data_IF_918071412465
#
_entry.id   IF_918071412465
#
_cell.length_a   1.000
_cell.length_b   1.000
_cell.length_c   1.000
_cell.angle_alpha   90.00
_cell.angle_beta   90.00
_cell.angle_gamma   90.00
#
_symmetry.space_group_name_H-M   'P 1'
#
loop_
_entity.id
_entity.type
_entity.pdbx_description
1 polymer ?
#
# COMPACT_ATOMS: atom_id res chain seq x y z
N UNK A 1 63.55 -5.48 -10.59
CA UNK A 1 63.84 -7.09 -9.41
C UNK A 1 62.70 -6.45 -8.40
N UNK A 2 61.48 -7.15 -8.63
CA UNK A 2 60.49 -7.76 -8.06
C UNK A 2 60.04 -7.34 -6.51
N UNK A 3 58.79 -6.95 -6.45
CA UNK A 3 57.54 -7.38 -5.52
C UNK A 3 56.69 -6.88 -5.79
N UNK A 4 55.25 -7.50 -7.11
CA UNK A 4 54.34 -8.05 -6.70
C UNK A 4 53.94 -7.91 -5.22
N UNK A 5 52.66 -7.58 -5.00
CA UNK A 5 51.73 -8.07 -4.26
C UNK A 5 50.67 -7.46 -4.58
N UNK A 6 49.07 -7.75 -5.73
CA UNK A 6 47.94 -7.33 -5.42
C UNK A 6 47.48 -7.32 -4.59
N UNK A 7 46.74 -6.12 -2.88
CA UNK A 7 45.82 -6.67 -2.69
C UNK A 7 44.45 -6.04 -3.44
N UNK A 8 43.71 -7.12 -3.87
CA UNK A 8 42.64 -7.52 -4.34
C UNK A 8 41.46 -6.95 -3.50
N UNK A 9 41.38 -5.80 -2.61
CA UNK A 9 40.26 -5.61 -1.93
C UNK A 9 39.00 -6.35 -2.60
N UNK A 10 38.81 -7.30 -2.12
CA UNK A 10 37.39 -7.91 -2.72
C UNK A 10 36.55 -6.88 -2.13
N UNK A 11 36.43 -6.06 -3.11
CA UNK A 11 34.91 -5.06 -3.16
C UNK A 11 33.94 -5.93 -2.98
N UNK A 12 33.48 -6.45 -1.23
CA UNK A 12 32.25 -6.80 -0.87
C UNK A 12 31.04 -6.40 -1.71
N UNK A 13 30.48 -6.59 -2.66
CA UNK A 13 29.42 -6.30 -3.54
C UNK A 13 28.18 -6.31 -2.32
N UNK A 14 28.01 -5.50 -1.43
CA UNK A 14 27.22 -5.44 -0.74
C UNK A 14 26.03 -4.68 -1.83
N UNK A 15 25.19 -5.98 -2.41
CA UNK A 15 23.44 -5.60 -2.56
C UNK A 15 22.73 -6.44 -4.50
N UNK A 16 23.58 -7.88 -3.75
CA UNK A 16 23.23 -8.77 -5.00
C UNK A 16 21.83 -9.15 -4.28
N UNK A 17 20.93 -8.13 -4.02
CA UNK A 17 19.71 -9.21 -3.90
C UNK A 17 18.93 -9.14 -5.20
N UNK A 18 18.65 -10.23 -5.67
CA UNK A 18 18.61 -10.90 -6.78
C UNK A 18 16.82 -11.55 -6.69
N UNK A 19 16.44 -11.11 -7.58
CA UNK A 19 14.99 -11.15 -7.89
C UNK A 19 14.50 -12.13 -9.27
N UNK A 20 13.68 -13.65 -8.78
CA UNK A 20 13.40 -13.99 -9.92
C UNK A 20 11.50 -14.15 -9.86
N UNK A 21 11.08 -14.34 -10.75
CA UNK A 21 9.72 -14.31 -10.81
C UNK A 21 9.45 -16.00 -11.06
N UNK A 22 8.00 -16.16 -11.09
CA UNK A 22 7.69 -17.74 -11.59
C UNK A 22 5.88 -17.67 -11.69
N UNK A 23 5.58 -18.34 -12.15
CA UNK A 23 4.30 -18.17 -12.31
C UNK A 23 3.59 -17.01 -13.25
N UNK A 24 4.35 -16.48 -13.83
CA UNK A 24 3.66 -15.40 -14.26
C UNK A 24 2.61 -15.60 -15.09
N UNK A 25 1.74 -14.28 -14.93
CA UNK A 25 0.15 -14.90 -15.92
C UNK A 25 -0.40 -13.00 -16.03
N UNK A 26 -0.32 -12.57 -17.14
CA UNK A 26 -1.14 -11.69 -17.67
C UNK A 26 -2.56 -11.54 -17.48
N UNK A 27 -2.82 -11.05 -16.83
CA UNK A 27 -4.70 -10.71 -16.50
C UNK A 27 -5.51 -10.10 -16.95
N UNK A 28 -5.74 -9.92 -18.42
CA UNK A 28 -6.47 -8.71 -19.23
C UNK A 28 -7.86 -8.01 -18.44
N UNK A 29 -8.63 -8.71 -17.53
CA UNK A 29 -9.79 -8.60 -17.11
C UNK A 29 -9.46 -7.67 -15.98
N UNK A 30 -8.50 -7.71 -15.46
CA UNK A 30 -8.19 -6.36 -14.42
C UNK A 30 -7.00 -5.57 -14.68
N UNK A 31 -6.34 -6.12 -16.14
CA UNK A 31 -5.59 -5.00 -16.18
C UNK A 31 -4.24 -4.85 -16.27
N UNK A 32 -3.63 -6.15 -15.12
CA UNK A 32 -2.45 -6.29 -14.42
C UNK A 32 -1.91 -7.86 -14.76
N UNK A 33 -0.53 -7.63 -14.28
CA UNK A 33 0.55 -9.05 -14.55
C UNK A 33 0.21 -9.50 -13.14
N UNK A 34 0.58 -10.44 -13.02
CA UNK A 34 0.77 -11.52 -11.92
C UNK A 34 1.81 -12.38 -11.57
N UNK A 35 2.38 -12.13 -10.57
CA UNK A 35 3.52 -13.13 -10.72
C UNK A 35 3.73 -13.70 -9.07
N UNK A 36 4.10 -14.61 -8.89
CA UNK A 36 5.23 -14.86 -7.51
C UNK A 36 6.73 -14.89 -7.74
N UNK A 37 7.12 -13.95 -6.61
CA UNK A 37 8.39 -13.66 -6.66
C UNK A 37 9.01 -14.13 -5.33
N UNK A 38 10.07 -15.00 -6.42
CA UNK A 38 11.44 -15.15 -5.41
C UNK A 38 12.61 -13.62 -5.27
N UNK A 39 12.62 -13.58 -3.68
CA UNK A 39 13.65 -12.96 -3.58
C UNK A 39 15.17 -13.57 -2.96
N UNK A 40 16.49 -13.53 -3.66
CA UNK A 40 17.63 -14.15 -3.08
C UNK A 40 18.07 -13.20 -2.39
N UNK A 41 18.16 -13.19 -0.84
CA UNK A 41 19.53 -12.04 -0.37
C UNK A 41 20.49 -12.87 0.65
N UNK A 42 21.25 -13.45 -0.02
CA UNK A 42 22.07 -14.25 0.88
C UNK A 42 23.07 -13.15 1.72
N UNK A 43 23.01 -13.58 3.22
CA UNK A 43 23.78 -13.02 4.19
C UNK A 43 23.18 -11.64 5.21
N UNK A 44 22.20 -11.38 4.09
CA UNK A 44 21.21 -9.69 4.45
C UNK A 44 19.64 -10.20 5.37
N UNK A 45 18.99 -9.51 6.21
CA UNK A 45 18.21 -9.47 6.26
C UNK A 45 16.71 -9.49 5.43
N UNK A 46 15.08 -9.67 5.99
CA UNK A 46 14.75 -9.41 5.45
C UNK A 46 14.27 -8.03 4.15
N UNK A 47 14.29 -8.15 2.95
CA UNK A 47 14.44 -7.21 2.22
C UNK A 47 12.87 -6.30 2.05
N UNK A 48 12.78 -4.85 2.48
CA UNK A 48 12.07 -4.05 2.70
C UNK A 48 11.26 -4.00 1.13
N UNK A 49 9.50 -3.90 1.30
CA UNK A 49 9.05 -3.67 0.52
C UNK A 49 9.44 -2.44 -1.24
N UNK A 50 9.94 -1.71 -0.43
CA UNK A 50 10.55 -0.57 -1.17
C UNK A 50 11.41 -0.56 -2.57
N UNK A 51 12.33 -1.64 -2.17
CA UNK A 51 13.35 -2.01 -2.77
C UNK A 51 12.95 -2.99 -3.54
N UNK A 52 11.92 -4.16 -3.39
CA UNK A 52 12.02 -5.20 -4.49
C UNK A 52 11.14 -4.25 -5.20
N UNK A 53 9.94 -3.51 -5.24
CA UNK A 53 9.05 -2.62 -6.16
C UNK A 53 9.85 -1.85 -7.16
N UNK A 54 11.22 -1.24 -6.43
CA UNK A 54 12.64 -0.67 -7.05
C UNK A 54 13.05 -1.31 -8.40
N UNK A 55 13.32 -2.64 -7.65
CA UNK A 55 14.37 -3.80 -8.74
C UNK A 55 13.14 -4.31 -10.11
N UNK A 56 11.49 -4.41 -9.41
CA UNK A 56 10.44 -4.97 -10.33
C UNK A 56 10.56 -4.12 -11.44
N UNK A 57 10.19 -2.35 -10.85
CA UNK A 57 10.60 -1.37 -11.82
C UNK A 57 11.46 -1.41 -13.03
N UNK A 58 12.78 -1.48 -12.95
CA UNK A 58 13.48 -1.46 -13.24
C UNK A 58 13.51 -2.92 -14.63
N UNK A 59 12.96 -4.20 -14.05
CA UNK A 59 13.23 -5.37 -14.73
C UNK A 59 12.09 -5.02 -15.67
N UNK A 60 10.87 -4.54 -15.56
CA UNK A 60 9.82 -4.49 -16.11
C UNK A 60 9.34 -3.36 -16.95
N UNK A 61 10.55 -2.05 -17.00
CA UNK A 61 10.42 -1.04 -17.19
C UNK A 61 9.06 -0.10 -17.13
N UNK A 62 8.93 -0.29 -15.52
CA UNK A 62 7.50 0.58 -15.27
C UNK A 62 7.68 1.32 -14.27
N UNK A 63 6.91 2.44 -13.55
CA UNK A 63 7.11 2.99 -12.50
C UNK A 63 6.98 2.53 -11.14
N UNK A 64 7.82 2.27 -9.97
CA UNK A 64 7.10 1.64 -8.64
C UNK A 64 5.79 1.87 -8.57
N UNK A 65 5.20 2.96 -8.46
CA UNK A 65 4.18 3.09 -8.01
C UNK A 65 2.48 2.19 -8.47
N UNK A 66 2.59 1.77 -9.90
CA UNK A 66 1.69 0.95 -10.03
C UNK A 66 1.89 -0.85 -9.74
N UNK A 67 3.28 -0.58 -8.98
CA UNK A 67 3.93 -2.11 -8.55
C UNK A 67 3.23 -2.28 -7.31
N UNK A 68 2.54 -3.35 -6.46
CA UNK A 68 1.83 -3.83 -5.46
C UNK A 68 2.87 -5.27 -4.78
N UNK A 69 3.45 -4.93 -4.25
CA UNK A 69 3.90 -6.67 -3.55
C UNK A 69 3.10 -6.66 -1.71
N UNK A 70 2.35 -7.35 -2.43
CA UNK A 70 1.39 -8.01 -1.13
C UNK A 70 1.61 -8.96 -0.14
N UNK A 71 1.95 -10.16 -0.20
CA UNK A 71 2.32 -10.71 1.30
C UNK A 71 3.43 -11.46 0.79
N UNK A 72 4.56 -11.08 1.37
CA UNK A 72 6.21 -11.25 1.55
C UNK A 72 6.76 -12.38 2.78
N UNK A 73 7.15 -13.68 2.34
CA UNK A 73 7.05 -14.49 3.28
C UNK A 73 8.34 -15.07 3.27
N UNK A 74 9.02 -15.05 4.54
CA UNK A 74 10.51 -15.78 4.94
C UNK A 74 10.06 -16.89 5.44
N UNK A 75 10.88 -18.12 4.66
CA UNK A 75 11.07 -19.24 5.54
C UNK A 75 11.82 -19.39 6.58
N UNK A 76 11.93 -19.82 7.55
CA UNK A 76 12.86 -20.07 8.84
C UNK A 76 14.02 -20.12 8.37
N UNK A 77 14.37 -21.24 7.47
CA UNK A 77 15.93 -20.95 6.77
C UNK A 77 16.89 -19.73 6.48
N UNK A 78 15.66 -19.21 6.32
CA UNK A 78 16.48 -17.34 5.89
C UNK A 78 17.01 -17.63 4.09
N UNK A 79 17.36 -16.60 3.55
CA UNK A 79 17.71 -16.41 2.05
C UNK A 79 17.42 -16.32 1.28
N UNK A 80 15.92 -16.65 1.23
CA UNK A 80 15.35 -17.27 0.17
C UNK A 80 14.02 -16.28 0.82
N UNK A 81 13.25 -15.28 0.27
CA UNK A 81 12.02 -14.87 0.63
C UNK A 81 11.40 -14.80 -0.80
N UNK A 82 9.93 -15.53 -0.53
CA UNK A 82 8.96 -15.84 -1.53
C UNK A 82 7.49 -14.51 -1.54
N UNK A 83 7.24 -13.93 -2.18
CA UNK A 83 6.40 -12.99 -1.68
C UNK A 83 5.20 -12.99 -3.65
N UNK A 84 4.29 -12.11 -3.41
CA UNK A 84 3.01 -11.87 -4.75
C UNK A 84 3.32 -10.22 -5.07
N UNK A 85 3.74 -10.51 -6.38
CA UNK A 85 3.74 -8.99 -7.48
C UNK A 85 2.37 -8.80 -8.02
N UNK A 86 2.12 -7.74 -7.90
CA UNK A 86 0.56 -6.82 -9.21
C UNK A 86 1.44 -6.38 -9.83
N UNK A 87 1.30 -5.73 -10.78
CA UNK A 87 2.16 -4.93 -11.87
C UNK A 87 0.84 -4.57 -12.52
N UNK A 88 0.43 -3.22 -12.73
CA UNK A 88 -0.76 -2.53 -13.12
C UNK A 88 -0.36 -2.17 -14.69
N UNK A 89 -0.74 -1.87 -15.65
CA UNK A 89 -0.67 -1.00 -16.38
C UNK A 89 -0.45 0.45 -16.20
N UNK A 90 -1.80 0.97 -15.61
CA UNK A 90 -1.68 2.11 -15.25
C UNK A 90 -2.55 2.34 -13.42
N UNK A 91 -2.02 3.70 -13.78
CA UNK A 91 -2.59 3.63 -11.72
C UNK A 91 -4.29 4.12 -11.33
N UNK A 92 -4.79 4.42 -12.81
CA UNK A 92 -6.99 4.58 -12.70
C UNK A 92 -6.98 3.11 -12.04
N UNK A 93 -6.72 1.67 -12.82
CA UNK A 93 -6.89 0.49 -12.77
C UNK A 93 -6.39 -0.01 -11.28
N UNK A 94 -5.13 0.35 -10.66
CA UNK A 94 -4.75 -0.02 -9.73
C UNK A 94 -5.88 0.80 -7.98
N UNK A 95 -6.24 2.28 -8.53
CA UNK A 95 -7.09 2.21 -7.37
C UNK A 95 -8.60 1.70 -7.46
N UNK A 96 -8.86 1.33 -8.68
CA UNK A 96 -10.27 0.64 -8.76
C UNK A 96 -9.98 -0.87 -8.57
N UNK A 97 -9.26 -1.24 -8.56
CA UNK A 97 -8.92 -2.86 -8.49
C UNK A 97 -8.33 -3.00 -7.23
N UNK A 98 -7.33 -2.60 -6.72
CA UNK A 98 -7.15 -3.29 -5.34
C UNK A 98 -7.79 -2.41 -3.85
N UNK A 99 -7.80 -2.93 -3.05
CA UNK A 99 -8.31 -2.85 -1.97
C UNK A 99 -7.94 -1.45 -1.20
N UNK A 100 -8.73 -1.04 -0.49
CA UNK A 100 -8.31 0.66 0.16
C UNK A 100 -6.93 0.58 1.08
N UNK A 101 -6.99 -0.59 1.37
CA UNK A 101 -6.30 -0.67 2.87
C UNK A 101 -4.48 -1.20 2.08
N UNK A 102 -4.40 -1.27 1.03
CA UNK A 102 -3.70 -1.46 -0.18
C UNK A 102 -2.82 -0.21 -0.42
N UNK A 103 -3.66 0.82 -0.76
CA UNK A 103 -3.55 2.24 -1.24
C UNK A 103 -2.94 2.85 0.30
N UNK A 104 -3.16 2.60 1.54
CA UNK A 104 -2.73 3.33 2.74
C UNK A 104 -1.18 2.98 2.66
N UNK A 105 -1.18 1.53 2.91
CA UNK A 105 0.51 1.16 2.53
C UNK A 105 1.37 1.26 2.08
N UNK A 106 0.70 2.20 0.38
CA UNK A 106 1.94 2.94 -0.71
C UNK A 106 1.59 4.42 -0.37
N UNK A 107 0.42 4.97 0.24
CA UNK A 107 0.56 6.53 1.00
C UNK A 107 -0.29 7.39 -0.49
N UNK A 108 -1.18 6.61 -1.16
CA UNK A 108 -1.79 6.89 -2.24
C UNK A 108 -3.33 7.13 -2.04
N UNK A 109 -3.64 6.91 0.00
CA UNK A 109 -4.96 7.15 0.19
C UNK A 109 -4.65 7.04 1.82
N UNK A 110 -5.62 8.19 2.76
CA UNK A 110 -5.23 8.40 3.68
C UNK A 110 -7.07 7.91 3.90
N UNK A 111 -6.74 6.63 4.91
CA UNK A 111 -8.04 5.91 5.67
C UNK A 111 -8.66 6.69 6.70
N UNK A 112 -10.06 6.89 6.24
CA UNK A 112 -10.36 8.11 7.17
C UNK A 112 -10.93 7.54 7.92
N UNK A 113 -10.51 7.43 9.75
CA UNK A 113 -10.62 6.97 10.66
C UNK A 113 -12.13 7.02 11.26
N UNK A 114 -12.49 5.76 10.69
CA UNK A 114 -13.91 6.01 11.53
C UNK A 114 -13.76 4.71 12.66
N UNK A 115 -14.02 5.72 14.00
CA UNK A 115 -13.78 4.42 14.91
C UNK A 115 -15.02 4.18 14.66
N UNK A 116 -14.98 2.00 14.86
CA UNK A 116 -16.22 1.35 15.32
C UNK A 116 -17.09 2.05 16.06
N UNK A 117 -18.15 2.93 15.45
CA UNK A 117 -19.91 2.75 16.41
C UNK A 117 -20.12 1.52 16.51
N UNK A 118 -20.43 1.58 17.85
CA UNK A 118 -21.28 0.29 18.44
C UNK A 118 -22.61 0.15 17.94
N UNK A 119 -23.16 -0.37 17.35
CA UNK A 119 -24.57 -1.07 16.49
C UNK A 119 -25.53 -0.35 17.09
N UNK A 120 -25.73 -0.29 18.38
CA UNK A 120 -26.67 0.00 19.20
C UNK A 120 -26.83 2.10 19.24
N UNK A 121 -25.35 2.74 19.10
CA UNK A 121 -25.16 4.69 19.18
C UNK A 121 -25.52 4.74 17.80
N UNK A 122 -25.03 4.29 16.48
CA UNK A 122 -25.97 4.53 15.45
C UNK A 122 -27.09 4.89 14.73
N UNK A 123 -27.83 3.44 15.53
CA UNK A 123 -29.46 3.35 15.11
C UNK A 123 -30.21 4.87 16.11
N UNK A 124 -30.13 4.83 17.41
CA UNK A 124 -30.39 5.77 18.24
C UNK A 124 -30.33 7.46 18.10
N UNK A 125 -28.85 7.48 17.21
CA UNK A 125 -29.16 8.44 17.08
C UNK A 125 -29.51 9.10 15.72
N UNK A 126 -29.59 8.11 14.71
CA UNK A 126 -30.60 7.95 13.51
C UNK A 126 -31.90 8.19 13.56
N UNK A 127 -32.13 7.43 14.68
CA UNK A 127 -33.98 7.85 14.84
C UNK A 127 -34.05 8.70 15.84
N UNK A 128 -33.41 9.38 16.71
CA UNK A 128 -33.68 10.80 16.94
C UNK A 128 -33.16 11.78 16.24
N UNK A 129 -32.62 11.86 15.20
CA UNK A 129 -32.32 12.24 13.62
C UNK A 129 -33.22 12.71 12.95
N UNK A 130 -34.15 11.54 12.83
CA UNK A 130 -35.72 11.46 11.99
C UNK A 130 -36.69 12.31 13.03
N UNK A 131 -36.71 12.68 14.08
CA UNK A 131 -37.54 13.23 14.94
C UNK A 131 -37.41 14.97 14.54
N UNK A 132 -36.33 15.41 14.47
CA UNK A 132 -36.12 16.45 14.49
C UNK A 132 -35.75 16.83 12.86
N UNK A 133 -36.53 17.47 11.92
CA UNK A 133 -36.21 17.41 10.51
C UNK A 133 -37.58 18.42 9.79
N UNK A 134 -37.84 19.23 10.25
CA UNK A 134 -38.78 20.37 9.63
C UNK A 134 -39.57 21.33 10.51
N UNK A 135 -39.09 22.55 11.11
CA UNK A 135 -39.93 22.89 12.03
C UNK A 135 -39.12 24.33 12.88
N UNK A 136 -37.74 24.23 13.41
CA UNK A 136 -37.16 25.18 13.84
C UNK A 136 -36.16 26.19 12.74
N UNK A 137 -36.92 27.13 12.05
CA UNK A 137 -36.84 27.98 11.35
C UNK A 137 -37.42 29.00 10.62
N UNK A 138 -38.12 29.27 12.08
CA UNK A 138 -38.72 30.72 11.75
C UNK A 138 -38.89 31.42 13.27
N UNK A 139 -39.24 30.92 14.25
CA UNK A 139 -39.69 31.13 15.59
C UNK A 139 -38.76 31.56 16.34
N UNK A 140 -37.76 30.96 16.16
CA UNK A 140 -36.65 31.35 17.34
C UNK A 140 -35.60 32.77 17.06
N UNK A 141 -35.59 32.97 15.54
CA UNK A 141 -35.33 34.13 15.21
C UNK A 141 -35.56 35.37 16.14
N UNK A 142 -36.82 35.01 16.04
CA UNK A 142 -37.71 36.48 17.10
C UNK A 142 -37.48 36.58 18.43
N UNK A 143 -36.31 35.73 18.95
CA UNK A 143 -36.51 36.04 20.21
C UNK A 143 -35.33 36.52 20.93
N UNK A 144 -34.83 36.92 19.92
CA UNK A 144 -33.44 37.83 20.04
C UNK A 144 -33.69 39.11 19.55
N UNK A 145 -34.51 39.61 19.48
CA UNK A 145 -35.00 40.89 18.97
C UNK A 145 -35.06 41.58 20.31
N UNK A 146 -33.54 42.73 20.66
CA UNK A 146 -33.89 43.78 21.32
C UNK A 146 -35.08 45.01 21.49
N UNK A 147 -34.32 44.92 23.05
CA UNK A 147 -35.61 45.73 23.98
C UNK A 147 -36.05 47.46 23.16
N UNK A 148 -36.72 47.60 23.55
CA UNK A 148 -37.97 49.14 23.54
C UNK A 148 -38.39 49.22 24.62
N UNK A 149 -37.75 49.60 25.99
CA UNK A 149 -37.99 50.92 26.00
C UNK A 149 -36.52 51.73 26.33
#
# INVERSE_FOLDING_TARGET
MQKVLGSGAVAIMSDTVTIRTRKFMTNCLLQRKQMVIDVLHPGKATVPKTEIRKKLAKMYKTTPDVIFCIWIQSPLRGGKITGFGMIYDSLDYAKKNEPKHRHASHGLYEKKKNLPKTAKGTKEQNEEGQGHGQGQCWCWQKAKGVGLQ
#
